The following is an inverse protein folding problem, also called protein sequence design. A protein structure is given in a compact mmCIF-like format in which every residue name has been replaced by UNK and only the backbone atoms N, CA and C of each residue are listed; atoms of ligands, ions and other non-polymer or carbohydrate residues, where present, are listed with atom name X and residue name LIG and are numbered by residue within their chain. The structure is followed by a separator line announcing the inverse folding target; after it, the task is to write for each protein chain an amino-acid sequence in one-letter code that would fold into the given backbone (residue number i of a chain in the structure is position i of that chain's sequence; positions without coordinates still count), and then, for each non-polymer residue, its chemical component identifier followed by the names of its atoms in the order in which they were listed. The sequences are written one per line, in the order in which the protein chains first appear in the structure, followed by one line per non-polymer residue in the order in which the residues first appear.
data_IF_691499168568
#
_entry.id   IF_691499168568
#
_cell.length_a   1.000
_cell.length_b   1.000
_cell.length_c   1.000
_cell.angle_alpha   90.00
_cell.angle_beta   90.00
_cell.angle_gamma   90.00
#
_symmetry.space_group_name_H-M   'P 1'
#
loop_
_entity.id
_entity.type
_entity.pdbx_description
1 polymer ?
#
# COMPACT_ATOMS: atom_id res chain seq x y z
N UNK A 1 -12.11 -3.91 -4.91
CA UNK A 1 -10.83 -4.03 -3.95
C UNK A 1 -10.94 -5.20 -2.85
N UNK A 2 -10.38 -5.86 -2.16
CA UNK A 2 -10.07 -6.53 -1.18
C UNK A 2 -10.39 -5.90 0.38
N UNK A 3 -11.00 -6.36 1.34
CA UNK A 3 -10.87 -5.99 2.83
C UNK A 3 -9.09 -5.77 2.87
N UNK A 4 -8.73 -6.94 2.83
CA UNK A 4 -7.01 -6.40 2.99
C UNK A 4 -6.43 -5.22 2.52
N UNK A 5 -6.56 -5.05 1.45
CA UNK A 5 -6.14 -3.67 0.54
C UNK A 5 -6.16 -2.98 0.80
N UNK A 6 -7.81 -2.43 1.55
CA UNK A 6 -8.01 -1.06 2.10
C UNK A 6 -7.26 -1.41 3.67
N UNK A 7 -7.65 -2.51 4.09
CA UNK A 7 -6.69 -2.26 5.87
C UNK A 7 -5.11 -2.15 5.67
N UNK A 8 -4.67 -2.30 4.66
CA UNK A 8 -3.03 -2.16 3.82
C UNK A 8 -3.02 -0.58 3.90
N UNK A 9 -3.69 -0.38 3.04
CA UNK A 9 -3.44 1.83 2.73
C UNK A 9 -4.10 2.51 4.15
N UNK A 10 -5.33 1.88 4.71
CA UNK A 10 -5.76 2.88 5.71
C UNK A 10 -4.18 2.56 7.09
N UNK A 11 -3.94 1.52 7.55
CA UNK A 11 -2.86 1.14 8.31
C UNK A 11 -1.83 2.07 7.77
N UNK A 12 -1.52 1.96 6.26
CA UNK A 12 -0.54 2.66 5.45
C UNK A 12 -0.52 4.77 6.09
N UNK A 13 -1.33 5.20 6.14
CA UNK A 13 -2.21 6.26 5.90
C UNK A 13 -1.67 6.88 7.35
N UNK A 14 -1.96 5.68 8.29
CA UNK A 14 -1.52 5.62 10.15
C UNK A 14 -0.04 6.20 10.06
N UNK A 15 0.74 5.13 9.58
CA UNK A 15 1.53 5.33 10.06
C UNK A 15 2.76 5.86 9.42
N UNK A 16 2.65 6.25 8.23
CA UNK A 16 3.85 7.27 7.10
C UNK A 16 4.75 6.37 6.59
N UNK A 17 4.65 5.28 7.57
CA UNK A 17 5.80 4.00 6.73
C UNK A 17 5.87 2.91 6.50
N UNK A 18 6.36 2.48 5.10
CA UNK A 18 5.61 1.30 4.83
C UNK A 18 6.74 0.04 5.14
N UNK A 19 7.70 0.43 6.45
CA UNK A 19 8.27 -0.69 7.25
C UNK A 19 7.68 -1.14 8.65
N UNK A 20 6.87 0.53 9.26
CA UNK A 20 6.14 0.08 10.17
C UNK A 20 4.62 -0.57 10.11
N UNK A 21 4.82 0.19 8.91
CA UNK A 21 3.17 -0.86 8.24
C UNK A 21 3.13 -2.41 7.74
N UNK A 22 3.93 -2.87 7.50
CA UNK A 22 4.62 -4.12 7.12
C UNK A 22 4.54 -4.85 8.41
N UNK A 23 5.03 -4.19 9.53
CA UNK A 23 5.19 -4.46 11.16
C UNK A 23 4.51 -4.60 11.56
N UNK A 24 3.14 -3.83 11.54
CA UNK A 24 2.08 -3.79 12.27
C UNK A 24 0.75 -5.08 11.56
N UNK A 25 1.13 -5.52 10.40
CA UNK A 25 -0.09 -6.10 9.70
C UNK A 25 0.70 -7.53 9.16
N UNK A 26 1.92 -8.01 10.21
CA UNK A 26 2.38 -9.09 9.62
C UNK A 26 2.44 -9.62 8.33
N UNK A 27 3.50 -8.44 7.52
CA UNK A 27 3.62 -8.61 6.39
C UNK A 27 4.89 -8.54 5.81
N UNK A 28 5.79 -8.65 4.54
CA UNK A 28 7.08 -7.72 4.27
C UNK A 28 6.23 -6.44 3.85
N UNK A 29 7.48 -5.70 3.32
CA UNK A 29 7.27 -4.31 3.27
C UNK A 29 6.62 -4.47 1.46
N UNK A 30 7.93 -5.64 1.15
CA UNK A 30 7.55 -5.29 -0.56
C UNK A 30 6.09 -6.27 -0.74
N UNK A 31 5.13 -6.43 0.26
CA UNK A 31 3.81 -7.05 0.11
C UNK A 31 2.64 -5.41 -0.03
N UNK A 32 3.59 -4.94 0.95
CA UNK A 32 2.87 -3.92 1.10
C UNK A 32 2.77 -2.62 -0.09
N UNK A 33 4.02 -2.43 -0.42
CA UNK A 33 3.88 -1.81 -1.61
C UNK A 33 3.40 -2.06 -2.72
N UNK A 34 3.47 -3.40 -3.04
CA UNK A 34 2.49 -4.42 -4.62
C UNK A 34 1.10 -3.77 -4.12
N UNK A 35 0.72 -3.65 -3.38
CA UNK A 35 -0.71 -3.89 -2.62
C UNK A 35 -0.87 -2.50 -3.28
N UNK A 36 -0.36 -1.14 -2.22
CA UNK A 36 -0.48 0.04 -2.51
C UNK A 36 -0.48 0.49 -4.20
N UNK A 37 0.41 0.09 -4.75
CA UNK A 37 0.70 0.05 -6.16
C UNK A 37 -0.50 -0.42 -7.19
N UNK A 38 -0.95 -1.40 -6.67
CA UNK A 38 -2.15 -1.93 -7.48
C UNK A 38 -3.41 -1.44 -6.84
N UNK A 39 -3.36 -0.76 -5.66
CA UNK A 39 -4.89 0.11 -5.90
C UNK A 39 -4.40 1.29 -6.62
N UNK A 40 -3.71 1.62 -6.66
CA UNK A 40 -3.29 3.40 -7.27
C UNK A 40 -3.67 3.15 -8.33
N UNK A 41 -3.20 1.94 -9.74
CA UNK A 41 -3.52 1.53 -10.73
C UNK A 41 -4.69 1.44 -11.21
N UNK A 42 -5.70 0.85 -9.84
CA UNK A 42 -6.85 1.41 -10.07
C UNK A 42 -7.68 2.55 -10.11
N UNK A 43 -7.62 3.08 -9.31
CA UNK A 43 -8.19 4.72 -9.08
C UNK A 43 -7.76 5.38 -9.39
N UNK A 44 -6.37 5.70 -10.38
CA UNK A 44 -5.78 6.13 -11.08
C UNK A 44 -5.25 6.41 -12.52
N UNK A 45 -6.08 7.02 -13.20
CA UNK A 45 -4.79 7.21 -14.70
C UNK A 45 -3.83 7.29 -14.35
N UNK A 46 -2.34 6.60 -15.48
CA UNK A 46 -1.37 6.88 -14.73
C UNK A 46 -1.00 8.68 -14.83
N UNK A 47 0.15 9.11 -13.68
CA UNK A 47 -0.02 10.36 -13.96
C UNK A 47 1.26 10.79 -13.37
N UNK A 48 1.82 9.27 -12.60
CA UNK A 48 3.27 9.62 -11.75
C UNK A 48 4.20 8.23 -11.99
N UNK A 49 5.34 7.96 -12.90
CA UNK A 49 5.75 6.21 -12.59
C UNK A 49 6.54 5.88 -11.97
N UNK A 50 6.17 5.54 -11.10
CA UNK A 50 6.37 4.55 -10.49
C UNK A 50 7.76 4.43 -9.46
N UNK A 51 8.39 5.42 -8.77
CA UNK A 51 9.51 5.59 -8.26
C UNK A 51 9.14 5.68 -6.51
N UNK A 52 8.16 4.90 -6.31
CA UNK A 52 8.75 4.83 -4.43
C UNK A 52 8.68 3.67 -4.32
#
# INVERSE_FOLDING_TARGET
MEMREIETFLVLAEELHFGRTAERLYLSTSRVSQTVRAMELRVTVPIHGGDW
#
